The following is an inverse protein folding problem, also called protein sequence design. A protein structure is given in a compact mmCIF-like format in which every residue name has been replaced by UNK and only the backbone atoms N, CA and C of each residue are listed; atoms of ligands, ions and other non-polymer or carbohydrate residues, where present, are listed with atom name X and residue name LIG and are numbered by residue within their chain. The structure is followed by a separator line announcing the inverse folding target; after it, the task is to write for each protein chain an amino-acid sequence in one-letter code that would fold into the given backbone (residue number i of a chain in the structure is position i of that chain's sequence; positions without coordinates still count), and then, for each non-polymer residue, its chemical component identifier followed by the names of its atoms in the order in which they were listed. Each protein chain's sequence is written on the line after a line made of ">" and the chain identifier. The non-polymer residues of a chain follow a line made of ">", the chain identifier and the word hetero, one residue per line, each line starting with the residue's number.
data_IF_905258065425
#
_entry.id   IF_905258065425
#
_cell.length_a   1.000
_cell.length_b   1.000
_cell.length_c   1.000
_cell.angle_alpha   90.00
_cell.angle_beta   90.00
_cell.angle_gamma   90.00
#
_symmetry.space_group_name_H-M   'P 1'
#
loop_
_entity.id
_entity.type
_entity.pdbx_description
1 polymer ?
#
# COMPACT_ATOMS: atom_id res chain seq x y z
N UNK A 1 14.42 7.83 -49.28
CA UNK A 1 13.00 6.56 -49.86
C UNK A 1 12.35 6.53 -47.88
N UNK A 2 11.55 7.29 -47.59
CA UNK A 2 11.23 7.31 -46.20
C UNK A 2 9.70 6.81 -46.70
N UNK A 3 9.69 5.68 -46.30
CA UNK A 3 8.38 4.74 -46.72
C UNK A 3 7.91 5.18 -44.99
N UNK A 4 6.08 5.50 -44.84
CA UNK A 4 5.69 5.68 -43.52
C UNK A 4 6.10 4.94 -42.72
N UNK A 5 6.69 5.18 -41.76
CA UNK A 5 6.96 4.61 -40.48
C UNK A 5 5.57 5.12 -39.49
N UNK A 6 4.58 5.25 -39.93
CA UNK A 6 3.61 5.54 -39.18
C UNK A 6 3.25 4.93 -38.53
N UNK A 7 3.20 4.78 -36.98
CA UNK A 7 2.44 3.98 -36.19
C UNK A 7 3.59 3.80 -34.51
N UNK A 8 5.26 3.99 -34.53
CA UNK A 8 5.84 3.85 -33.37
C UNK A 8 6.95 5.06 -33.32
N UNK A 9 6.29 5.88 -32.48
CA UNK A 9 7.23 7.02 -31.94
C UNK A 9 8.54 6.84 -31.68
N UNK A 10 8.70 6.10 -31.23
CA UNK A 10 10.45 5.62 -30.99
C UNK A 10 11.13 5.10 -31.97
N UNK A 11 10.54 4.54 -33.37
CA UNK A 11 10.95 3.76 -34.41
C UNK A 11 11.26 5.50 -35.64
N UNK A 12 10.61 6.44 -35.18
CA UNK A 12 10.34 8.12 -35.85
C UNK A 12 11.03 8.38 -34.94
N UNK A 13 11.32 8.55 -33.73
CA UNK A 13 12.71 8.93 -33.23
C UNK A 13 14.05 8.64 -33.85
N UNK A 14 14.11 7.27 -33.55
CA UNK A 14 15.47 6.90 -34.12
C UNK A 14 15.89 6.71 -35.66
N UNK A 15 14.77 7.22 -36.64
CA UNK A 15 14.77 7.22 -37.99
C UNK A 15 15.89 8.62 -37.91
N UNK A 16 14.76 9.39 -37.78
CA UNK A 16 15.57 10.76 -37.51
C UNK A 16 16.79 11.39 -36.87
N UNK A 17 17.00 10.72 -35.82
CA UNK A 17 18.36 11.00 -34.79
C UNK A 17 19.27 10.23 -35.68
N UNK A 18 19.50 8.44 -36.28
CA UNK A 18 20.73 8.46 -36.64
C UNK A 18 20.80 9.00 -37.94
N UNK A 19 19.62 9.51 -39.07
CA UNK A 19 20.01 10.09 -40.06
C UNK A 19 20.36 11.74 -40.13
N UNK A 20 20.20 12.19 -38.94
CA UNK A 20 20.74 13.64 -38.71
C UNK A 20 19.68 14.40 -38.88
N UNK A 21 18.35 14.18 -39.34
CA UNK A 21 17.71 14.80 -39.22
C UNK A 21 16.65 15.56 -37.69
N UNK A 22 17.25 15.03 -36.98
CA UNK A 22 16.12 15.15 -35.60
C UNK A 22 15.53 16.78 -35.31
N UNK A 23 16.54 17.95 -36.42
CA UNK A 23 15.37 19.43 -36.39
C UNK A 23 14.22 19.22 -37.38
N UNK A 24 14.11 18.01 -37.86
CA UNK A 24 12.46 18.48 -38.83
C UNK A 24 11.67 17.37 -37.69
N UNK A 25 11.80 17.44 -36.57
CA UNK A 25 11.36 16.23 -35.70
C UNK A 25 10.30 17.42 -34.62
N UNK A 26 9.05 17.31 -34.77
CA UNK A 26 8.18 18.34 -33.92
C UNK A 26 8.83 17.91 -32.20
N UNK A 27 9.33 17.96 -31.47
CA UNK A 27 10.34 17.63 -30.20
C UNK A 27 9.72 18.46 -29.22
N UNK A 28 8.35 18.93 -29.69
CA UNK A 28 7.71 20.55 -28.88
C UNK A 28 8.30 21.21 -27.31
N UNK A 29 9.34 21.85 -28.09
CA UNK A 29 10.50 22.52 -27.20
C UNK A 29 11.05 21.80 -26.46
N UNK A 30 11.24 20.19 -26.25
CA UNK A 30 12.42 19.39 -25.27
C UNK A 30 13.87 18.90 -25.76
N UNK A 31 14.81 18.65 -25.18
CA UNK A 31 15.50 17.69 -25.66
C UNK A 31 15.29 16.10 -26.08
N UNK A 32 16.18 16.67 -27.40
CA UNK A 32 15.84 15.18 -28.54
C UNK A 32 16.13 14.03 -27.32
N UNK A 33 17.00 13.80 -26.30
CA UNK A 33 16.69 12.73 -24.92
C UNK A 33 15.73 12.85 -24.13
N UNK A 34 15.10 13.90 -24.29
CA UNK A 34 13.82 14.10 -23.35
C UNK A 34 12.84 13.46 -24.01
N UNK A 35 12.20 13.76 -25.47
CA UNK A 35 11.50 13.47 -25.97
C UNK A 35 11.43 12.09 -26.47
N UNK A 36 12.74 11.34 -26.29
CA UNK A 36 13.08 10.07 -26.71
C UNK A 36 12.60 8.79 -25.23
N UNK A 37 12.53 10.02 -24.81
CA UNK A 37 12.21 9.72 -22.96
C UNK A 37 10.53 8.67 -22.86
N UNK A 38 10.11 9.95 -23.18
CA UNK A 38 9.30 10.32 -23.57
C UNK A 38 8.07 9.04 -24.58
N UNK A 39 8.95 8.68 -25.33
CA UNK A 39 8.07 7.51 -26.08
C UNK A 39 8.48 6.24 -26.30
N UNK A 40 9.52 6.12 -25.34
CA UNK A 40 9.98 5.10 -24.22
C UNK A 40 8.52 4.69 -23.35
N UNK A 41 8.71 5.46 -22.71
CA UNK A 41 7.72 5.99 -21.44
C UNK A 41 6.51 5.23 -22.32
N UNK A 42 6.02 6.02 -23.71
CA UNK A 42 4.64 5.61 -23.78
C UNK A 42 4.25 4.00 -24.39
N UNK A 43 5.73 3.79 -24.64
CA UNK A 43 5.48 2.39 -25.49
C UNK A 43 5.69 1.06 -24.58
N UNK A 44 6.46 1.32 -23.22
CA UNK A 44 6.38 0.50 -22.05
C UNK A 44 7.84 -0.09 -22.63
N UNK A 45 8.49 0.63 -22.86
CA UNK A 45 10.21 -0.14 -23.15
C UNK A 45 11.22 0.15 -22.03
N UNK A 46 11.25 -0.75 -20.49
CA UNK A 46 12.23 -0.45 -19.77
C UNK A 46 13.41 -0.18 -20.52
N UNK A 47 14.37 -1.09 -20.96
CA UNK A 47 15.58 -1.39 -21.72
C UNK A 47 15.69 0.50 -22.54
N UNK A 48 14.65 1.17 -23.29
CA UNK A 48 14.96 2.21 -23.59
C UNK A 48 14.65 3.53 -22.65
N UNK A 49 13.79 3.09 -22.18
CA UNK A 49 13.62 4.38 -20.72
C UNK A 49 14.91 4.55 -19.72
N UNK A 50 15.20 3.16 -19.56
CA UNK A 50 17.07 3.04 -18.76
C UNK A 50 18.04 3.69 -20.02
N UNK A 51 17.81 3.45 -21.33
CA UNK A 51 18.86 3.93 -22.10
C UNK A 51 18.66 5.52 -22.49
N UNK A 52 17.49 6.08 -22.18
CA UNK A 52 17.45 7.76 -22.81
C UNK A 52 17.80 8.28 -21.09
N UNK A 53 17.67 7.79 -19.99
CA UNK A 53 17.91 8.31 -18.42
C UNK A 53 19.02 8.31 -18.81
N UNK A 54 20.07 7.15 -18.44
CA UNK A 54 21.36 7.54 -18.67
C UNK A 54 21.79 8.23 -19.50
N UNK A 55 20.97 8.84 -20.77
CA UNK A 55 22.08 9.41 -22.01
C UNK A 55 21.67 10.80 -21.45
N UNK A 56 20.16 11.48 -20.48
CA UNK A 56 20.28 12.63 -19.86
C UNK A 56 20.67 13.13 -18.88
N UNK A 57 20.97 11.88 -17.79
CA UNK A 57 22.10 11.87 -16.76
C UNK A 57 23.54 12.45 -17.45
N UNK A 58 24.20 12.27 -18.07
CA UNK A 58 25.43 11.78 -18.99
C UNK A 58 25.83 13.81 -19.45
N UNK A 59 24.52 13.97 -20.11
CA UNK A 59 24.27 15.18 -20.14
C UNK A 59 25.44 16.64 -19.64
N UNK A 60 26.08 17.55 -20.39
CA UNK A 60 27.25 18.51 -19.25
C UNK A 60 25.50 19.48 -18.76
N UNK A 61 26.17 20.56 -18.01
CA UNK A 61 25.51 21.10 -17.58
C UNK A 61 25.21 22.65 -18.31
N UNK A 62 25.54 22.75 -19.35
CA UNK A 62 25.41 23.46 -20.48
C UNK A 62 24.14 23.60 -21.78
N UNK A 63 24.09 21.97 -21.91
CA UNK A 63 23.01 21.39 -22.41
C UNK A 63 21.63 21.15 -21.53
N UNK A 64 21.84 20.12 -20.50
CA UNK A 64 20.55 20.56 -19.01
C UNK A 64 21.28 20.61 -17.66
N UNK A 65 21.00 21.72 -16.87
CA UNK A 65 21.30 21.73 -15.83
C UNK A 65 20.77 20.38 -14.84
N UNK A 66 21.58 20.34 -13.77
CA UNK A 66 21.04 19.36 -12.66
C UNK A 66 19.39 19.30 -12.18
N UNK A 67 18.97 20.71 -12.51
CA UNK A 67 17.67 21.22 -11.38
C UNK A 67 16.44 20.53 -12.97
N UNK A 68 17.08 20.73 -13.93
CA UNK A 68 15.96 19.84 -15.20
C UNK A 68 16.15 18.69 -15.45
N UNK A 69 16.92 18.00 -15.17
CA UNK A 69 17.72 16.93 -15.01
C UNK A 69 16.10 16.00 -13.96
N UNK A 70 16.57 16.64 -12.67
CA UNK A 70 15.77 15.99 -11.50
C UNK A 70 14.22 16.41 -12.24
N UNK A 71 14.18 17.45 -12.55
CA UNK A 71 12.44 17.47 -13.18
C UNK A 71 11.95 16.45 -14.37
N UNK A 72 13.17 16.36 -14.89
CA UNK A 72 12.12 15.55 -16.39
C UNK A 72 12.56 14.15 -15.95
N UNK A 73 13.26 13.91 -14.43
CA UNK A 73 12.72 12.24 -14.00
C UNK A 73 11.60 12.42 -12.86
N UNK A 74 11.80 13.77 -12.17
CA UNK A 74 10.34 13.44 -11.43
C UNK A 74 9.21 13.30 -11.97
N UNK A 75 8.79 13.83 -13.31
CA UNK A 75 7.51 13.74 -13.96
C UNK A 75 7.21 12.46 -14.61
N UNK A 76 8.62 11.79 -15.07
CA UNK A 76 8.30 10.45 -15.75
C UNK A 76 8.24 9.14 -14.75
N UNK A 77 8.85 9.67 -13.27
CA UNK A 77 8.51 8.73 -12.37
C UNK A 77 6.86 8.53 -11.94
N UNK A 78 6.16 9.94 -11.97
CA UNK A 78 4.84 10.40 -11.36
C UNK A 78 4.01 8.90 -12.69
N UNK A 79 4.56 9.84 -13.75
CA UNK A 79 3.91 8.99 -15.15
C UNK A 79 4.02 7.48 -14.58
N UNK A 80 4.97 7.08 -14.54
CA UNK A 80 5.22 5.38 -14.65
C UNK A 80 4.93 5.03 -13.46
N UNK A 81 4.19 5.38 -12.23
CA UNK A 81 3.30 5.32 -10.98
C UNK A 81 1.99 5.33 -11.28
N UNK A 82 1.48 5.99 -12.63
CA UNK A 82 0.42 6.19 -12.69
C UNK A 82 -0.51 4.97 -13.41
N UNK A 83 -1.90 5.10 -13.73
CA UNK A 83 -2.18 4.18 -14.42
C UNK A 83 -2.07 3.57 -15.94
N UNK A 84 -1.08 4.77 -16.58
CA UNK A 84 -0.42 4.43 -17.94
C UNK A 84 0.63 3.19 -17.87
N UNK A 85 1.14 2.90 -16.51
CA UNK A 85 2.56 1.92 -16.54
C UNK A 85 1.76 0.92 -15.69
N UNK A 86 0.80 0.77 -14.67
CA UNK A 86 0.76 -0.07 -13.91
C UNK A 86 1.07 -1.67 -14.16
N UNK A 87 1.02 -1.80 -15.50
CA UNK A 87 1.11 -3.11 -15.95
C UNK A 87 2.64 -3.37 -16.14
N UNK A 88 3.78 -2.68 -16.14
CA UNK A 88 5.01 -2.27 -16.21
C UNK A 88 6.03 -2.08 -15.24
N UNK A 89 5.51 -2.52 -13.62
CA UNK A 89 6.37 -1.92 -12.62
C UNK A 89 7.12 -1.95 -12.68
N UNK A 90 8.22 -3.00 -13.26
CA UNK A 90 10.15 -2.34 -13.94
C UNK A 90 10.33 -1.05 -14.21
N UNK A 91 9.34 -0.35 -14.94
CA UNK A 91 9.72 1.07 -15.26
C UNK A 91 9.89 2.15 -14.19
N UNK A 92 8.95 1.45 -13.13
CA UNK A 92 8.40 2.84 -11.96
C UNK A 92 10.01 2.40 -10.79
N UNK A 93 10.10 1.05 -10.91
CA UNK A 93 11.03 0.35 -10.12
C UNK A 93 12.21 1.07 -10.76
N UNK A 94 12.43 1.37 -11.89
CA UNK A 94 13.56 1.57 -12.57
C UNK A 94 13.84 2.99 -12.08
N UNK A 95 13.18 3.86 -12.22
CA UNK A 95 13.07 5.11 -11.68
C UNK A 95 12.82 5.19 -10.14
N UNK A 96 12.36 4.54 -9.43
CA UNK A 96 12.25 4.80 -7.82
C UNK A 96 13.86 4.36 -7.69
N UNK A 97 14.64 3.28 -8.21
CA UNK A 97 16.17 2.72 -7.58
C UNK A 97 16.74 3.60 -7.95
N UNK A 98 16.97 5.03 -8.65
CA UNK A 98 17.48 6.13 -9.22
C UNK A 98 17.64 7.73 -8.20
N UNK A 99 16.19 7.19 -7.56
CA UNK A 99 15.90 8.64 -6.76
C UNK A 99 16.53 8.39 -4.84
N UNK A 100 16.66 9.66 -4.62
CA UNK A 100 17.13 9.21 -3.56
C UNK A 100 15.83 10.29 -2.13
N UNK A 101 16.08 9.21 -0.91
CA UNK A 101 15.19 9.52 -0.33
C UNK A 101 14.35 11.19 0.08
N UNK A 102 15.23 12.03 0.36
CA UNK A 102 14.93 13.22 0.62
C UNK A 102 13.79 13.61 -1.14
N UNK A 103 13.79 13.06 -1.67
CA UNK A 103 12.58 13.23 -2.93
C UNK A 103 11.30 12.41 -2.85
N UNK A 104 11.37 11.73 -1.78
CA UNK A 104 10.19 10.94 -1.69
C UNK A 104 8.80 12.02 -1.01
N UNK A 105 8.91 12.63 -0.79
CA UNK A 105 7.99 13.47 -0.16
C UNK A 105 7.47 14.18 -1.59
N UNK A 106 8.19 14.89 -2.05
CA UNK A 106 7.78 15.91 -3.34
C UNK A 106 7.52 14.67 -4.88
N UNK A 107 8.03 13.40 -4.15
CA UNK A 107 7.37 12.69 -5.53
C UNK A 107 5.86 11.75 -4.86
N UNK A 108 5.72 11.92 -3.79
CA UNK A 108 4.17 11.89 -3.21
C UNK A 108 3.05 12.73 -3.84
N UNK A 109 3.78 14.25 -3.07
CA UNK A 109 2.74 14.85 -3.32
C UNK A 109 2.47 15.19 -5.16
N UNK A 110 3.59 14.88 -6.14
CA UNK A 110 3.11 15.13 -7.53
C UNK A 110 2.25 13.68 -8.00
N UNK A 111 2.80 12.51 -7.56
CA UNK A 111 1.93 11.38 -7.93
C UNK A 111 0.53 11.49 -7.39
N UNK A 112 0.18 12.23 -6.21
CA UNK A 112 -1.50 12.02 -5.87
C UNK A 112 -1.99 13.52 -6.76
N UNK A 113 -1.39 14.47 -7.17
CA UNK A 113 -1.79 15.41 -7.92
C UNK A 113 -2.38 15.29 -9.15
N UNK A 114 -1.29 14.62 -9.65
CA UNK A 114 -1.08 13.64 -10.99
C UNK A 114 -2.47 12.79 -11.18
N UNK A 115 -1.86 11.68 -10.25
CA UNK A 115 -2.68 10.56 -10.50
C UNK A 115 -4.38 9.95 -9.59
N UNK A 116 -4.18 11.33 -8.97
CA UNK A 116 -5.59 11.55 -7.77
C UNK A 116 -5.27 10.28 -6.94
N UNK A 117 -4.73 9.71 -7.15
CA UNK A 117 -4.19 8.89 -5.76
C UNK A 117 -2.68 8.35 -5.83
N UNK A 118 -2.14 7.31 -4.91
CA UNK A 118 -0.75 7.04 -5.14
C UNK A 118 -0.84 5.93 -5.69
N UNK A 119 -0.15 6.26 -7.30
CA UNK A 119 0.23 5.49 -7.75
C UNK A 119 1.25 4.78 -7.37
N UNK A 120 2.37 5.14 -6.98
CA UNK A 120 3.61 4.18 -6.59
C UNK A 120 3.55 3.69 -5.71
N UNK A 121 3.02 3.79 -4.21
CA UNK A 121 2.44 2.75 -3.17
C UNK A 121 2.22 1.90 -3.98
N UNK A 122 1.10 2.15 -4.78
CA UNK A 122 0.03 0.82 -5.77
C UNK A 122 0.99 -0.05 -5.95
N UNK A 123 1.82 0.62 -7.06
CA UNK A 123 2.89 0.27 -7.70
C UNK A 123 3.73 -0.95 -6.97
N UNK A 124 4.29 -0.37 -6.29
CA UNK A 124 5.44 -1.18 -5.62
C UNK A 124 4.46 -2.13 -4.65
N UNK A 125 3.60 -1.79 -4.22
CA UNK A 125 2.71 -3.38 -3.39
C UNK A 125 2.44 -4.16 -4.65
N UNK A 126 2.03 -4.07 -5.35
CA UNK A 126 1.44 -4.86 -6.82
C UNK A 126 2.87 -5.61 -7.22
N UNK A 127 4.19 -4.58 -6.87
CA UNK A 127 5.86 -5.56 -7.66
C UNK A 127 6.30 -6.04 -6.21
N UNK A 128 5.41 -6.47 -5.03
CA UNK A 128 5.85 -7.12 -3.83
C UNK A 128 6.94 -6.13 -3.27
N UNK A 129 7.51 -4.84 -3.80
CA UNK A 129 8.39 -4.22 -3.19
C UNK A 129 8.23 -3.54 -2.11
N UNK A 130 8.13 -4.14 -0.86
CA UNK A 130 7.72 -4.06 0.05
C UNK A 130 8.40 -2.85 1.18
N UNK A 131 9.83 -3.48 1.11
CA UNK A 131 10.93 -2.36 1.43
C UNK A 131 10.91 -0.57 1.04
N UNK A 132 10.60 -0.67 -0.27
CA UNK A 132 10.93 0.34 -1.09
C UNK A 132 9.21 1.27 -0.54
N UNK A 133 8.20 0.35 -0.81
CA UNK A 133 6.82 1.17 -0.19
C UNK A 133 6.84 1.62 1.25
N UNK A 134 7.52 0.88 2.10
CA UNK A 134 7.25 1.58 3.69
C UNK A 134 8.40 2.63 3.41
N UNK A 135 9.54 3.13 2.91
CA UNK A 135 10.28 4.20 2.45
C UNK A 135 9.47 5.41 1.92
N UNK A 136 8.59 4.97 1.15
CA UNK A 136 7.36 6.42 0.90
C UNK A 136 6.38 6.13 1.60
N UNK A 137 5.65 4.99 2.70
CA UNK A 137 4.57 5.24 3.53
C UNK A 137 4.87 6.44 4.58
N UNK A 138 6.67 6.07 4.86
CA UNK A 138 7.17 6.51 6.68
C UNK A 138 7.14 8.19 5.91
N UNK A 139 7.43 8.67 4.66
CA UNK A 139 6.84 10.34 4.35
C UNK A 139 5.54 10.59 4.57
N UNK A 140 4.22 9.85 4.95
CA UNK A 140 2.83 10.09 4.49
C UNK A 140 2.94 10.29 6.17
N UNK A 141 1.41 11.57 6.51
CA UNK A 141 1.02 11.73 7.67
C UNK A 141 -0.41 10.95 7.63
N UNK A 142 -0.89 10.83 8.99
CA UNK A 142 -2.08 10.49 8.85
C UNK A 142 -3.52 11.01 8.20
N UNK A 143 -3.22 12.45 7.68
CA UNK A 143 -4.58 13.24 7.36
C UNK A 143 -4.11 12.90 5.64
N UNK A 144 -2.67 12.80 5.00
CA UNK A 144 -3.14 12.41 3.89
C UNK A 144 -3.02 11.24 3.65
N UNK A 145 -3.91 10.61 4.39
CA UNK A 145 -4.08 9.22 3.61
C UNK A 145 -5.83 9.22 4.19
N UNK A 146 -6.83 8.57 2.84
CA UNK A 146 -7.95 8.19 3.58
C UNK A 146 -8.24 6.87 4.31
N UNK A 147 -9.23 6.70 4.50
CA UNK A 147 -8.93 5.34 6.09
C UNK A 147 -9.25 4.82 4.90
N UNK A 148 -10.16 4.54 4.08
CA UNK A 148 -10.43 3.50 3.27
C UNK A 148 -8.73 2.85 2.27
N UNK A 149 -8.18 3.99 2.21
CA UNK A 149 -7.22 3.87 1.13
C UNK A 149 -6.27 2.76 2.51
N UNK A 150 -5.93 3.24 3.39
CA UNK A 150 -5.06 2.45 4.36
C UNK A 150 -5.69 1.17 4.45
N UNK A 151 -6.71 1.15 4.35
CA UNK A 151 -7.56 -0.32 4.91
C UNK A 151 -7.19 -1.25 3.33
N UNK A 152 -7.47 -0.63 2.06
CA UNK A 152 -6.82 -1.13 1.33
C UNK A 152 -5.68 -1.68 0.79
N UNK A 153 -4.82 -1.12 1.55
CA UNK A 153 -3.01 -1.26 1.27
C UNK A 153 -3.06 -2.70 2.67
N UNK A 154 -3.33 -2.74 3.47
CA UNK A 154 -3.12 -3.64 4.73
C UNK A 154 -3.45 -5.11 3.97
N UNK A 155 -4.84 -4.80 3.09
CA UNK A 155 -5.32 -6.20 2.64
C UNK A 155 -4.87 -6.20 1.04
N UNK A 156 -4.11 -5.62 0.89
CA UNK A 156 -3.35 -5.92 -0.85
C UNK A 156 -1.61 -6.43 -0.67
N UNK A 157 -1.36 -6.66 1.32
CA UNK A 157 -0.60 -7.43 1.16
C UNK A 157 -0.31 -8.42 0.19
N UNK A 158 -1.60 -9.05 0.27
CA UNK A 158 -1.44 -10.38 -0.15
C UNK A 158 -1.06 -10.97 0.18
N UNK A 159 -0.98 -11.28 1.72
CA UNK A 159 0.07 -12.48 2.54
C UNK A 159 -0.57 -14.27 2.09
N UNK A 160 -1.42 -13.96 1.56
CA UNK A 160 -1.88 -15.85 1.23
C UNK A 160 -1.68 -15.85 -0.10
N UNK A 161 -1.14 -15.04 -0.77
CA UNK A 161 -0.18 -15.07 -2.31
C UNK A 161 1.42 -15.29 -1.99
N UNK A 162 1.65 -14.65 -1.03
CA UNK A 162 3.32 -14.29 -0.70
C UNK A 162 3.51 -16.14 -0.53
N UNK A 163 4.91 -16.49 -0.83
CA UNK A 163 5.78 -17.27 -0.78
C UNK A 163 7.09 -17.07 -0.58
N UNK A 164 7.70 -18.04 0.19
CA UNK A 164 9.26 -17.93 0.85
C UNK A 164 9.52 -16.85 1.57
N UNK A 165 10.57 -16.00 1.32
CA UNK A 165 10.79 -14.46 1.83
C UNK A 165 10.33 -13.62 1.54
N UNK A 166 8.73 -13.95 0.99
CA UNK A 166 7.88 -12.47 0.39
C UNK A 166 6.85 -12.17 1.70
N UNK A 167 6.55 -13.53 2.13
CA UNK A 167 6.05 -13.77 3.40
C UNK A 167 6.27 -12.86 4.98
N UNK A 168 7.88 -13.29 4.81
CA UNK A 168 8.82 -12.20 6.06
C UNK A 168 8.62 -10.93 5.72
N UNK A 169 8.23 -10.00 4.51
CA UNK A 169 8.38 -8.64 4.10
C UNK A 169 7.26 -8.42 3.80
N UNK A 170 6.65 -9.29 3.72
CA UNK A 170 4.88 -8.85 3.61
C UNK A 170 4.43 -8.95 5.21
N UNK A 171 4.53 -9.52 6.08
CA UNK A 171 4.46 -9.77 7.19
C UNK A 171 4.89 -8.44 8.01
N UNK A 172 6.10 -8.34 7.78
CA UNK A 172 7.03 -6.63 8.73
C UNK A 172 6.61 -5.42 8.09
N UNK A 173 5.85 -5.57 6.51
CA UNK A 173 5.49 -3.91 6.19
C UNK A 173 3.89 -4.17 6.48
N UNK A 174 3.06 -5.05 7.09
CA UNK A 174 1.90 -5.22 7.82
C UNK A 174 2.32 -4.47 9.39
N UNK A 175 2.75 -4.98 9.79
CA UNK A 175 3.09 -4.54 11.01
C UNK A 175 3.86 -3.38 11.22
N UNK A 176 4.53 -3.08 10.76
CA UNK A 176 5.29 -1.66 10.69
C UNK A 176 3.95 -0.56 10.33
N UNK A 177 2.63 -0.99 9.24
CA UNK A 177 1.74 0.12 9.04
C UNK A 177 1.06 0.16 10.10
N UNK A 178 0.51 -1.22 10.90
CA UNK A 178 -0.13 -1.29 11.98
C UNK A 178 0.31 -0.56 12.74
N UNK A 179 1.46 -0.58 13.42
CA UNK A 179 2.03 -0.30 14.86
C UNK A 179 2.42 1.89 14.23
N UNK A 180 2.06 2.27 13.47
CA UNK A 180 2.69 3.24 13.17
C UNK A 180 2.09 4.47 13.58
N UNK A 181 2.17 5.58 14.65
CA UNK A 181 1.59 6.44 15.03
C UNK A 181 0.96 7.43 14.54
N UNK A 182 -0.57 7.73 14.75
CA UNK A 182 -1.09 8.85 14.38
C UNK A 182 -2.27 8.42 13.74
N UNK A 183 -2.18 6.55 13.30
CA UNK A 183 -2.75 6.51 12.34
C UNK A 183 -4.25 5.53 13.06
N UNK A 184 -4.86 6.14 14.27
CA UNK A 184 -5.43 5.37 14.95
C UNK A 184 -6.54 5.02 14.61
N UNK A 185 -7.29 6.16 13.90
CA UNK A 185 -8.64 6.25 13.51
C UNK A 185 -8.80 5.45 12.12
N UNK A 186 -7.92 5.14 11.30
CA UNK A 186 -7.28 4.28 10.17
C UNK A 186 -7.83 2.83 10.79
N UNK A 187 -6.75 2.65 11.62
CA UNK A 187 -7.21 1.20 12.41
C UNK A 187 -8.12 0.75 12.86
N UNK A 188 -8.97 1.94 13.16
CA UNK A 188 -10.18 1.52 13.97
C UNK A 188 -11.51 1.13 12.83
N UNK A 189 -11.34 2.08 12.00
CA UNK A 189 -11.95 0.98 10.48
C UNK A 189 -11.65 0.20 9.75
N UNK A 190 -10.11 -0.50 9.45
CA UNK A 190 -9.83 -1.48 9.20
C UNK A 190 -10.42 -2.65 10.39
N UNK A 191 -10.50 -2.22 11.50
CA UNK A 191 -11.08 -3.99 12.62
C UNK A 191 -12.57 -3.49 12.06
N UNK A 192 -13.07 -2.26 11.78
CA UNK A 192 -14.65 -2.34 11.54
C UNK A 192 -14.99 -3.23 10.20
N UNK A 193 -13.97 -3.09 9.40
CA UNK A 193 -14.49 -3.70 7.99
C UNK A 193 -13.99 -5.61 8.19
N UNK A 194 -12.73 -5.78 9.31
CA UNK A 194 -12.38 -6.65 9.39
C UNK A 194 -13.20 -7.77 9.91
N UNK A 195 -14.10 -7.06 11.32
CA UNK A 195 -14.37 -8.17 12.37
C UNK A 195 -16.14 -7.69 12.15
N UNK A 196 -16.95 -6.87 11.40
CA UNK A 196 -18.24 -6.49 11.73
C UNK A 196 -18.48 -7.50 10.38
N UNK A 197 -20.02 -8.07 11.11
CA UNK A 197 -20.21 -9.15 9.74
C UNK A 197 -21.60 -8.52 8.59
N UNK A 198 -21.31 -6.78 8.24
CA UNK A 198 -21.78 -6.15 7.25
C UNK A 198 -21.00 -5.83 6.17
N UNK A 199 -19.77 -6.25 6.78
CA UNK A 199 -18.54 -6.01 5.83
C UNK A 199 -18.40 -7.31 4.83
N UNK A 200 -18.11 -6.88 3.39
CA UNK A 200 -17.67 -7.79 2.33
C UNK A 200 -15.97 -8.28 2.30
N UNK A 201 -15.15 -7.35 3.47
CA UNK A 201 -13.82 -7.84 3.96
C UNK A 201 -13.82 -8.40 5.22
N UNK A 202 -14.64 -9.23 5.84
CA UNK A 202 -14.90 -10.05 7.26
C UNK A 202 -13.92 -10.95 6.80
N UNK A 203 -12.99 -11.19 7.62
CA UNK A 203 -11.96 -12.03 8.23
C UNK A 203 -10.63 -11.92 6.72
N UNK A 204 -10.35 -10.88 5.83
CA UNK A 204 -9.23 -10.73 5.17
C UNK A 204 -8.46 -10.27 5.43
N UNK A 205 -8.10 -10.09 6.58
CA UNK A 205 -6.55 -9.27 7.43
C UNK A 205 -6.06 -10.34 8.02
N UNK A 206 -6.91 -11.16 9.01
CA UNK A 206 -6.84 -12.08 10.08
C UNK A 206 -6.51 -13.39 9.51
N UNK A 207 -7.40 -13.93 8.63
CA UNK A 207 -7.44 -15.20 8.39
C UNK A 207 -5.82 -15.51 7.51
N UNK A 208 -5.84 -14.50 6.26
CA UNK A 208 -4.65 -15.30 5.91
C UNK A 208 -3.29 -15.39 7.02
N UNK A 209 -3.10 -14.75 7.47
CA UNK A 209 -2.31 -14.22 8.79
C UNK A 209 -2.51 -15.58 9.54
N UNK A 210 -3.27 -16.25 9.81
CA UNK A 210 -2.92 -17.06 10.79
C UNK A 210 -3.14 -18.38 9.67
N UNK A 211 -3.61 -18.63 8.45
CA UNK A 211 -2.66 -19.52 7.13
C UNK A 211 -1.29 -19.54 7.19
N UNK A 212 -0.90 -18.73 7.06
CA UNK A 212 0.49 -18.45 6.93
C UNK A 212 1.03 -18.99 8.40
N UNK A 213 1.08 -18.58 9.19
CA UNK A 213 1.13 -19.23 10.97
C UNK A 213 2.00 -17.89 10.93
N UNK A 214 1.65 -16.74 10.88
CA UNK A 214 2.12 -15.23 11.15
C UNK A 214 1.26 -15.12 12.59
N UNK A 215 1.71 -15.30 13.97
CA UNK A 215 0.45 -15.25 14.97
C UNK A 215 0.74 -13.86 15.57
N UNK A 216 2.08 -13.11 15.64
CA UNK A 216 2.41 -12.30 16.35
C UNK A 216 1.12 -10.72 15.79
N UNK A 217 1.61 -10.58 14.37
CA UNK A 217 0.44 -9.85 13.75
C UNK A 217 -0.90 -10.22 14.39
N UNK A 218 -1.59 -11.10 14.17
CA UNK A 218 -2.77 -11.40 14.75
C UNK A 218 -2.99 -10.70 15.99
N UNK A 219 -2.65 -11.13 17.12
CA UNK A 219 -2.30 -10.85 18.29
C UNK A 219 -2.19 -8.57 18.73
N UNK A 220 -1.24 -8.20 17.75
CA UNK A 220 -1.37 -6.99 17.45
C UNK A 220 -2.60 -6.38 16.72
N UNK A 221 -3.23 -6.66 15.79
CA UNK A 221 -4.81 -6.60 15.33
C UNK A 221 -5.78 -6.53 16.64
N UNK A 222 -6.08 -7.90 17.48
CA UNK A 222 -7.02 -8.14 18.41
C UNK A 222 -6.40 -7.39 19.61
N UNK A 223 -5.57 -7.02 19.93
CA UNK A 223 -5.46 -6.12 21.36
C UNK A 223 -5.89 -4.82 20.66
N UNK A 224 -6.14 -4.32 19.75
CA UNK A 224 -6.49 -3.23 19.11
C UNK A 224 -8.13 -2.76 19.00
N UNK A 225 -8.82 -4.36 18.66
CA UNK A 225 -10.21 -4.46 18.49
C UNK A 225 -11.08 -3.88 20.05
N UNK A 226 -12.20 -3.92 19.72
CA UNK A 226 -12.81 -3.44 20.74
C UNK A 226 -13.72 -4.60 21.18
N UNK A 227 -14.51 -4.58 22.68
CA UNK A 227 -14.91 -5.99 23.03
C UNK A 227 -16.20 -6.38 22.12
N UNK A 228 -17.06 -5.19 21.66
CA UNK A 228 -18.06 -5.56 20.07
C UNK A 228 -17.50 -5.97 19.53
N UNK A 229 -16.45 -5.61 18.64
CA UNK A 229 -15.53 -5.98 17.49
C UNK A 229 -15.09 -7.78 17.40
N UNK A 230 -14.57 -8.02 18.95
CA UNK A 230 -14.18 -9.23 19.33
C UNK A 230 -15.31 -9.97 19.09
N UNK A 231 -16.40 -9.78 20.00
CA UNK A 231 -17.63 -10.91 20.03
C UNK A 231 -18.06 -11.11 19.06
N UNK A 232 -18.62 -9.83 18.01
CA UNK A 232 -19.24 -10.04 16.60
C UNK A 232 -18.19 -10.87 15.65
N UNK A 233 -16.34 -11.02 15.41
CA UNK A 233 -15.85 -11.73 14.77
C UNK A 233 -15.88 -12.87 15.22
N UNK A 234 -15.55 -13.22 16.81
CA UNK A 234 -15.76 -14.47 17.12
C UNK A 234 -16.94 -15.16 16.69
N UNK A 235 -18.50 -15.13 16.35
CA UNK A 235 -19.56 -15.58 16.13
C UNK A 235 -19.74 -16.10 14.51
N UNK A 236 -18.13 -15.53 13.45
CA UNK A 236 -18.11 -15.44 12.49
C UNK A 236 -17.27 -17.01 11.94
N UNK A 237 -18.20 -17.57 10.53
CA UNK A 237 -17.27 -18.57 10.33
C UNK A 237 -15.80 -18.38 9.84
N UNK A 238 -15.28 -17.37 9.81
CA UNK A 238 -13.86 -16.61 9.82
C UNK A 238 -13.14 -17.16 10.99
N UNK A 239 -13.72 -17.08 12.21
CA UNK A 239 -13.21 -17.21 13.47
C UNK A 239 -13.61 -18.67 13.99
N UNK A 240 -14.32 -19.36 12.93
CA UNK A 240 -14.55 -20.91 12.84
C UNK A 240 -13.32 -21.34 12.21
N UNK A 241 -13.23 -21.19 10.93
CA UNK A 241 -11.68 -21.37 10.40
C UNK A 241 -10.91 -21.00 10.40
N UNK A 242 -10.33 -20.02 11.63
CA UNK A 242 -8.90 -19.71 12.06
C UNK A 242 -9.11 -21.09 13.54
N UNK A 243 -10.06 -21.06 14.38
CA UNK A 243 -10.44 -22.39 15.27
C UNK A 243 -9.66 -23.54 14.29
N UNK A 244 -10.42 -24.02 13.64
CA UNK A 244 -9.68 -25.06 12.90
C UNK A 244 -8.42 -25.44 12.32
N UNK A 245 -7.93 -24.50 11.78
CA UNK A 245 -6.07 -24.34 11.61
C UNK A 245 -5.53 -24.40 12.87
N UNK A 246 -5.73 -23.70 13.62
CA UNK A 246 -4.86 -23.76 14.95
C UNK A 246 -5.03 -24.97 15.42
N UNK A 247 -6.44 -25.71 15.25
CA UNK A 247 -6.28 -26.70 15.63
C UNK A 247 -5.76 -28.55 14.89
N UNK A 248 -5.68 -28.06 13.77
CA UNK A 248 -5.11 -28.84 12.58
C UNK A 248 -3.52 -29.06 13.02
N UNK A 249 -3.10 -27.80 13.45
CA UNK A 249 -1.54 -27.62 13.39
C UNK A 249 -1.51 -28.24 14.80
N UNK A 250 -2.54 -28.44 15.90
CA UNK A 250 -2.01 -28.59 16.92
C UNK A 250 -1.05 -27.50 18.31
N UNK A 251 -1.43 -26.77 17.56
CA UNK A 251 -1.16 -25.34 18.41
C UNK A 251 -1.94 -24.90 19.58
N UNK A 252 -1.97 -25.33 20.02
CA UNK A 252 -2.91 -25.47 21.27
C UNK A 252 -2.81 -24.35 22.03
N UNK A 253 -1.55 -23.37 21.80
CA UNK A 253 -1.28 -22.23 22.64
C UNK A 253 -1.77 -21.14 22.30
N UNK A 254 -1.53 -21.05 20.76
CA UNK A 254 -2.49 -20.20 19.83
C UNK A 254 -3.86 -20.24 19.92
N UNK A 255 -4.18 -21.96 20.27
CA UNK A 255 -5.98 -21.69 19.99
C UNK A 255 -6.27 -21.18 21.47
N UNK A 256 -5.76 -21.50 22.62
CA UNK A 256 -6.05 -21.13 23.83
C UNK A 256 -6.35 -19.47 23.77
N UNK A 257 -4.87 -18.69 23.11
CA UNK A 257 -4.67 -17.39 23.28
C UNK A 257 -6.20 -16.70 22.59
N UNK A 258 -6.18 -17.11 21.31
CA UNK A 258 -7.06 -17.03 20.34
C UNK A 258 -8.71 -16.83 21.37
N UNK A 259 -8.91 -17.89 21.94
CA UNK A 259 -10.34 -18.11 22.52
C UNK A 259 -10.19 -16.89 23.55
N UNK A 260 -9.70 -17.25 24.36
CA UNK A 260 -9.37 -15.95 25.78
C UNK A 260 -10.11 -14.56 25.24
N UNK A 261 -9.79 -14.21 24.01
CA UNK A 261 -10.11 -12.80 23.38
C UNK A 261 -11.92 -13.04 23.36
N UNK A 262 -12.70 -14.07 22.68
CA UNK A 262 -13.80 -14.33 23.02
C UNK A 262 -14.25 -14.24 24.34
N UNK A 263 -13.52 -14.91 25.19
CA UNK A 263 -14.19 -15.13 27.07
C UNK A 263 -14.13 -13.64 27.41
N UNK A 264 -13.20 -13.19 27.08
CA UNK A 264 -13.03 -11.84 27.92
C UNK A 264 -14.06 -11.49 27.84
N UNK A 265 -14.60 -10.84 26.47
CA UNK A 265 -16.16 -10.09 26.25
C UNK A 265 -17.03 -10.19 27.14
N UNK A 266 -17.38 -11.90 27.45
CA UNK A 266 -18.46 -12.38 27.86
C UNK A 266 -18.67 -11.89 29.67
N UNK A 267 -17.28 -11.66 29.84
CA UNK A 267 -17.36 -11.46 30.91
C UNK A 267 -17.51 -10.04 31.67
N UNK A 268 -16.42 -8.94 30.61
CA UNK A 268 -16.66 -7.76 30.25
C UNK A 268 -18.33 -7.21 30.79
N UNK A 269 -19.13 -8.07 29.86
CA UNK A 269 -20.58 -7.43 29.65
C UNK A 269 -21.25 -7.90 31.15
N UNK A 270 -20.62 -9.15 31.45
CA UNK A 270 -21.84 -9.48 33.20
C UNK A 270 -21.63 -8.52 34.07
N UNK A 271 -19.97 -8.23 33.96
CA UNK A 271 -19.76 -7.00 35.31
C UNK A 271 -20.49 -5.56 34.80
N UNK A 272 -20.08 -5.53 33.57
CA UNK A 272 -20.94 -3.75 33.39
C UNK A 272 -22.78 -4.36 33.68
N UNK A 273 -23.29 -5.31 33.39
CA UNK A 273 -24.38 -5.68 34.03
C UNK A 273 -24.94 -5.78 35.34
N UNK A 274 -23.90 -6.42 35.65
CA UNK A 274 -23.96 -6.23 37.89
C UNK A 274 -23.72 -5.02 37.90
N UNK A 275 -22.54 -4.02 37.79
CA UNK A 275 -22.83 -2.84 38.14
C UNK A 275 -23.62 -1.42 38.02
N UNK A 276 -24.33 -1.89 36.51
CA UNK A 276 -25.53 -1.19 36.17
C UNK A 276 -26.88 -1.50 36.86
N UNK A 277 -26.83 -2.47 37.34
CA UNK A 277 -27.75 -3.54 38.40
C UNK A 277 -27.85 -2.96 39.90
N UNK A 278 -26.37 -2.77 40.21
CA UNK A 278 -26.54 -2.33 41.49
C UNK A 278 -26.12 -0.53 41.69
N UNK A 279 -26.57 -0.23 40.88
CA UNK A 279 -26.66 1.25 40.07
C UNK A 279 -28.06 1.50 40.37
N UNK A 280 -28.90 0.91 39.92
CA UNK A 280 -30.28 0.92 39.92
C UNK A 280 -31.00 0.92 41.41
N UNK A 281 -30.57 -0.48 41.87
CA UNK A 281 -31.11 -1.27 43.20
C UNK A 281 -30.34 0.26 44.52
N UNK A 282 -29.40 0.89 44.55
CA UNK A 282 -29.11 1.99 45.32
C UNK A 282 -29.64 3.27 44.89
N UNK A 283 -30.45 3.80 43.40
CA UNK A 283 -31.29 4.76 43.56
C UNK A 283 -32.67 3.78 44.08
N UNK A 284 -33.18 3.05 44.18
CA UNK A 284 -34.25 2.73 43.85
C UNK A 284 -34.92 2.79 45.87
N UNK A 285 -33.15 2.68 46.41
CA UNK A 285 -33.51 2.49 48.23
C UNK A 285 -33.27 4.14 48.51
N UNK A 286 -32.58 4.96 48.03
CA UNK A 286 -32.65 6.52 48.08
C UNK A 286 -33.67 6.84 47.82
N UNK A 287 -35.15 6.39 47.11
CA UNK A 287 -36.20 6.26 47.07
C UNK A 287 -37.42 6.49 47.96
N UNK A 288 -37.25 5.36 48.93
CA UNK A 288 -38.07 4.83 49.71
C UNK A 288 -38.29 5.30 51.30
N UNK A 289 -37.73 6.74 51.65
CA UNK A 289 -37.43 7.11 52.66
C UNK A 289 -37.90 8.55 52.52
N UNK A 290 -38.76 9.09 52.68
CA UNK A 290 -39.96 10.19 52.55
C UNK A 290 -41.32 9.76 53.21
#
# INVERSE_FOLDING_TARGET
>A
MVKCLTGNPLIVFWSHFVSGYISKLNLNGRHPYEYGLKCAMDLKRAEAVEFFWNKIKSLPEDELSTQQKDEIFMKHAVYAAGNHCNSYPEIFEFCFSQMSPDKYPELLKRDLAENRHYGSLNTLQGALRFDQFQGLFDCLKPFDVPEGKYCTWLRFIEIKKCSGHYIDSGVKLFTHMWMKEGFDSHRTSALNEEMMSNSVFQGRLLVPLVEKGCMEPVWAVLDKANPDQVKEFMNTKQADHIRSILKERGDEGSLDKFLSYGKSVDRELENLSTDLTEVKLSKAHSLSKR
#
